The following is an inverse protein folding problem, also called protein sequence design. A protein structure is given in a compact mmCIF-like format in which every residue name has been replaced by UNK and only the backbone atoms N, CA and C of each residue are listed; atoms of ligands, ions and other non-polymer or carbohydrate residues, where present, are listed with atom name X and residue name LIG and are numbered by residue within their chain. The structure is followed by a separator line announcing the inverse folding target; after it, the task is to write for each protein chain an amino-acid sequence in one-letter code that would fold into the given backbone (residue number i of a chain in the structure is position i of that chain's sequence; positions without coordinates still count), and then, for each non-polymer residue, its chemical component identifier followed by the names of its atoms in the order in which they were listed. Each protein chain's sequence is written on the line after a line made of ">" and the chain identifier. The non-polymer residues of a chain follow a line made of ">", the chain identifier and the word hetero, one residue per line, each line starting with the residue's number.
data_IF_263956375665
#
_entry.id   IF_263956375665
#
_cell.length_a   1.000
_cell.length_b   1.000
_cell.length_c   1.000
_cell.angle_alpha   90.00
_cell.angle_beta   90.00
_cell.angle_gamma   90.00
#
_symmetry.space_group_name_H-M   'P 1'
#
loop_
_entity.id
_entity.type
_entity.pdbx_description
1 polymer ?
#
# COMPACT_ATOMS: atom_id res chain seq x y z
N UNK A 1 -19.28 28.99 9.82
CA UNK A 1 -19.42 28.02 8.42
C UNK A 1 -18.53 28.77 7.63
N UNK A 2 -18.85 29.99 6.87
CA UNK A 2 -18.00 30.46 5.59
C UNK A 2 -16.29 30.03 6.11
N UNK A 3 -15.47 30.24 7.12
CA UNK A 3 -14.36 30.09 6.91
C UNK A 3 -14.24 28.20 6.89
N UNK A 4 -15.08 27.60 7.29
CA UNK A 4 -14.89 25.91 7.17
C UNK A 4 -15.01 25.99 5.33
N UNK A 5 -15.84 26.24 4.87
CA UNK A 5 -16.15 26.45 3.27
C UNK A 5 -14.79 26.71 2.33
N UNK A 6 -14.18 27.91 2.54
CA UNK A 6 -12.70 28.37 2.59
C UNK A 6 -11.70 27.04 2.64
N UNK A 7 -11.65 26.87 3.98
CA UNK A 7 -10.38 26.23 4.15
C UNK A 7 -10.75 24.74 3.51
N UNK A 8 -11.85 24.03 3.03
CA UNK A 8 -12.08 22.86 2.58
C UNK A 8 -12.04 22.98 0.79
N UNK A 9 -11.90 24.07 0.47
CA UNK A 9 -12.26 24.58 -0.90
C UNK A 9 -10.09 24.85 -1.32
N UNK A 10 -9.78 25.24 -0.54
CA UNK A 10 -8.45 25.53 -0.87
C UNK A 10 -7.95 24.18 -0.47
N UNK A 11 -7.75 23.18 0.68
CA UNK A 11 -7.11 22.32 0.43
C UNK A 11 -7.33 21.21 -1.11
N UNK A 12 -8.82 21.18 -0.88
CA UNK A 12 -9.04 20.39 -2.31
C UNK A 12 -8.26 21.04 -3.56
N UNK A 13 -8.23 22.13 -3.74
CA UNK A 13 -7.37 23.16 -5.35
C UNK A 13 -6.09 22.02 -4.82
N UNK A 14 -5.33 22.61 -3.97
CA UNK A 14 -3.88 22.26 -3.47
C UNK A 14 -4.05 20.53 -4.13
N UNK A 15 -4.84 19.31 -3.67
CA UNK A 15 -4.84 18.57 -3.60
C UNK A 15 -4.75 18.01 -5.35
N UNK A 16 -6.05 18.81 -5.92
CA UNK A 16 -6.41 18.31 -7.21
C UNK A 16 -5.10 19.34 -8.38
N UNK A 17 -4.62 20.03 -7.65
CA UNK A 17 -3.68 20.68 -8.67
C UNK A 17 -2.13 19.93 -8.59
N UNK A 18 -1.78 19.35 -7.39
CA UNK A 18 -0.73 18.65 -7.49
C UNK A 18 -0.85 17.15 -7.97
N UNK A 19 -2.41 16.39 -8.39
CA UNK A 19 -2.10 15.20 -8.83
C UNK A 19 -3.24 15.78 -10.79
N UNK A 20 -3.10 16.52 -10.86
CA UNK A 20 -3.35 16.85 -12.14
C UNK A 20 -1.88 17.33 -12.79
N UNK A 21 -1.22 18.08 -12.12
CA UNK A 21 0.24 17.97 -12.18
C UNK A 21 1.38 17.06 -12.66
N UNK A 22 0.84 15.89 -11.45
CA UNK A 22 1.64 14.86 -12.08
C UNK A 22 1.12 13.67 -13.21
N UNK A 23 0.16 14.06 -14.00
CA UNK A 23 -0.95 13.59 -14.71
C UNK A 23 -0.64 13.21 -15.90
N UNK A 24 -0.31 12.18 -16.53
CA UNK A 24 0.55 11.23 -17.49
C UNK A 24 -0.72 10.74 -18.53
N UNK A 25 -0.58 11.78 -19.60
CA UNK A 25 -1.47 10.78 -21.32
C UNK A 25 -1.00 10.56 -22.16
N UNK A 26 -1.11 9.63 -23.02
CA UNK A 26 -0.89 9.79 -24.41
C UNK A 26 -1.10 8.28 -25.04
N UNK A 27 0.05 7.76 -25.86
CA UNK A 27 -0.87 6.54 -26.54
C UNK A 27 0.79 5.69 -26.16
N UNK A 28 0.76 4.48 -25.75
CA UNK A 28 1.80 4.02 -25.77
C UNK A 28 2.31 3.08 -27.18
N UNK A 29 3.31 3.15 -27.61
CA UNK A 29 3.67 2.33 -28.56
C UNK A 29 4.02 1.17 -28.49
N UNK A 30 4.24 0.52 -27.21
CA UNK A 30 4.87 -0.35 -26.84
C UNK A 30 3.36 -1.66 -26.55
N UNK A 31 2.40 -1.06 -25.71
CA UNK A 31 1.45 -1.45 -25.22
C UNK A 31 0.06 -1.45 -26.17
N UNK A 32 0.34 -0.26 -27.18
CA UNK A 32 -0.53 -0.13 -28.38
C UNK A 32 -1.48 -0.04 -28.29
N UNK A 33 -1.92 0.86 -27.03
CA UNK A 33 -3.38 1.74 -26.30
C UNK A 33 -3.24 3.15 -25.55
N UNK A 34 -4.69 3.74 -25.90
CA UNK A 34 -4.02 5.18 -25.33
C UNK A 34 -3.82 4.78 -23.17
N UNK A 35 -3.07 5.65 -22.70
CA UNK A 35 -3.30 5.74 -21.14
C UNK A 35 -3.54 7.00 -20.84
N UNK A 36 -3.89 6.83 -19.29
CA UNK A 36 -4.32 8.15 -18.63
C UNK A 36 -4.00 7.54 -16.48
N UNK A 37 -3.02 7.88 -16.39
CA UNK A 37 -2.72 7.96 -15.01
C UNK A 37 -2.03 9.08 -14.06
N UNK A 38 -1.54 9.33 -12.91
CA UNK A 38 -1.54 10.25 -12.33
C UNK A 38 0.31 9.47 -11.60
N UNK A 39 1.33 9.66 -12.09
CA UNK A 39 3.16 9.08 -11.58
C UNK A 39 2.68 9.76 -9.98
N UNK A 40 3.71 8.98 -9.34
CA UNK A 40 3.78 9.55 -7.95
C UNK A 40 4.23 10.85 -7.85
N UNK A 41 5.67 11.22 -8.71
CA UNK A 41 6.12 12.43 -8.98
C UNK A 41 6.54 12.60 -9.96
N UNK A 42 7.52 13.83 -10.06
CA UNK A 42 8.41 14.14 -11.58
C UNK A 42 9.32 12.95 -11.90
N UNK A 43 9.60 12.49 -11.01
CA UNK A 43 11.40 11.61 -10.76
C UNK A 43 10.63 9.58 -11.20
N UNK A 44 9.15 9.72 -10.59
CA UNK A 44 8.97 7.99 -10.47
C UNK A 44 7.85 8.65 -11.38
N UNK A 45 8.28 8.07 -12.96
CA UNK A 45 7.58 8.99 -13.31
C UNK A 45 6.12 7.85 -14.37
N UNK A 46 6.38 6.68 -13.91
CA UNK A 46 5.59 5.23 -14.42
C UNK A 46 4.54 5.08 -13.58
N UNK A 47 3.15 4.06 -14.20
CA UNK A 47 2.35 4.35 -13.11
C UNK A 47 2.40 2.89 -12.01
N UNK A 48 2.28 3.51 -10.92
CA UNK A 48 2.50 2.48 -9.84
C UNK A 48 1.40 1.75 -9.12
N UNK A 49 1.05 0.75 -9.43
CA UNK A 49 -0.48 0.07 -8.86
C UNK A 49 -0.90 0.82 -7.49
N UNK A 50 -0.34 0.96 -6.49
CA UNK A 50 -0.86 0.88 -5.06
C UNK A 50 -1.15 2.95 -5.57
N UNK A 51 0.35 3.27 -5.84
CA UNK A 51 -0.03 4.76 -5.83
C UNK A 51 -1.31 5.17 -6.82
N UNK A 52 -1.60 4.91 -8.00
CA UNK A 52 -2.77 4.61 -8.64
C UNK A 52 -4.29 4.98 -8.15
N UNK A 53 -3.81 3.48 -6.88
CA UNK A 53 -4.93 3.33 -5.89
C UNK A 53 -5.44 4.51 -4.93
N UNK A 54 -4.00 4.76 -4.77
CA UNK A 54 -4.07 5.77 -3.62
C UNK A 54 -4.57 6.93 -4.36
N UNK A 55 -4.59 7.39 -5.53
CA UNK A 55 -4.68 8.46 -5.95
C UNK A 55 -5.93 8.10 -6.47
N UNK A 56 -6.65 7.62 -6.80
CA UNK A 56 -7.99 7.05 -7.28
C UNK A 56 -8.80 7.81 -6.20
N UNK A 57 -8.78 6.86 -5.12
CA UNK A 57 -9.60 7.31 -3.46
C UNK A 57 -9.43 8.75 -3.55
N UNK A 58 -8.73 9.82 -3.64
CA UNK A 58 -8.50 11.17 -3.45
C UNK A 58 -9.28 12.17 -4.59
N UNK A 59 -8.87 10.72 -6.16
CA UNK A 59 -9.63 11.69 -7.33
C UNK A 59 -11.32 11.46 -6.61
N UNK A 60 -11.77 10.53 -6.44
CA UNK A 60 -12.97 10.09 -6.12
C UNK A 60 -13.93 11.27 -5.58
N UNK A 61 -13.61 11.81 -5.22
CA UNK A 61 -14.10 12.92 -4.50
C UNK A 61 -14.35 14.68 -5.33
N UNK A 62 -13.45 14.56 -5.94
CA UNK A 62 -13.07 15.64 -7.39
C UNK A 62 -13.31 15.75 -8.79
N UNK A 63 -13.03 14.77 -8.88
CA UNK A 63 -12.23 14.29 -10.33
C UNK A 63 -13.25 11.98 -10.09
N UNK A 64 -14.39 12.07 -10.31
CA UNK A 64 -14.55 10.57 -10.37
C UNK A 64 -14.18 10.28 -11.37
N UNK A 65 -14.73 10.84 -12.72
CA UNK A 65 -14.37 10.45 -14.21
C UNK A 65 -12.87 9.67 -14.22
N UNK A 66 -12.05 10.83 -13.88
CA UNK A 66 -10.56 10.24 -13.72
C UNK A 66 -10.05 9.26 -12.99
N UNK A 67 -10.91 9.40 -11.64
CA UNK A 67 -10.63 7.80 -10.81
C UNK A 67 -10.69 6.71 -11.51
N UNK A 68 -11.83 6.53 -12.44
CA UNK A 68 -12.12 5.69 -13.17
C UNK A 68 -11.04 5.32 -14.39
N UNK A 69 -10.86 6.56 -15.26
CA UNK A 69 -10.13 6.30 -15.70
C UNK A 69 -8.47 5.76 -15.79
N UNK A 70 -7.97 6.32 -14.54
CA UNK A 70 -6.94 5.94 -13.70
C UNK A 70 -6.78 4.63 -13.53
N UNK A 71 -7.93 3.87 -12.73
CA UNK A 71 -7.95 2.31 -12.60
C UNK A 71 -8.06 1.45 -14.05
N UNK A 72 -8.72 2.12 -14.55
CA UNK A 72 -9.22 1.39 -15.99
C UNK A 72 -7.67 1.29 -16.87
N UNK A 73 -6.82 2.23 -16.76
CA UNK A 73 -5.57 2.15 -17.51
C UNK A 73 -4.44 1.52 -16.69
N UNK A 74 -5.25 1.48 -15.30
CA UNK A 74 -3.87 0.37 -14.50
C UNK A 74 -4.17 -1.23 -14.96
N UNK A 75 -5.40 -1.75 -15.10
CA UNK A 75 -6.03 -2.87 -15.32
C UNK A 75 -6.17 -2.78 -16.65
N UNK A 76 -6.17 -2.25 -17.59
CA UNK A 76 -5.71 -2.61 -18.80
C UNK A 76 -4.41 -3.37 -19.54
N UNK A 77 -3.40 -3.61 -18.85
CA UNK A 77 -2.55 -4.85 -19.17
C UNK A 77 -2.79 -5.94 -18.28
N UNK A 78 -3.93 -5.70 -17.77
CA UNK A 78 -4.19 -7.02 -16.64
C UNK A 78 -3.62 -8.80 -17.81
N UNK A 79 -3.44 -9.46 -16.90
CA UNK A 79 -2.83 -10.74 -17.92
C UNK A 79 -4.47 -11.69 -17.58
N UNK A 80 -4.75 -12.61 -18.56
CA UNK A 80 -5.59 -13.71 -18.67
C UNK A 80 -5.80 -14.16 -17.29
N UNK A 81 -5.05 -14.66 -16.46
CA UNK A 81 -4.91 -15.07 -15.32
C UNK A 81 -5.40 -14.06 -14.05
N UNK A 82 -5.35 -12.96 -14.34
CA UNK A 82 -5.94 -11.95 -13.59
C UNK A 82 -4.69 -10.94 -12.60
N UNK A 83 -3.65 -11.55 -13.36
CA UNK A 83 -2.36 -11.04 -12.57
C UNK A 83 -2.39 -9.00 -12.87
N UNK A 84 -2.38 -8.63 -12.71
CA UNK A 84 -1.70 -6.78 -12.89
C UNK A 84 -0.64 -6.58 -11.65
N UNK A 85 0.39 -5.96 -13.10
CA UNK A 85 1.42 -5.51 -12.36
C UNK A 85 2.08 -4.26 -11.29
N UNK A 86 2.93 -4.30 -10.39
CA UNK A 86 2.77 -3.37 -10.07
C UNK A 86 3.48 -1.77 -10.46
N UNK A 87 3.90 -1.81 -11.46
CA UNK A 87 4.61 -0.56 -12.33
C UNK A 87 4.27 -1.11 -13.73
N UNK A 88 3.72 -0.16 -14.50
CA UNK A 88 3.50 0.15 -16.02
C UNK A 88 4.27 1.21 -16.65
N UNK A 89 4.68 0.43 -17.47
CA UNK A 89 6.14 1.37 -18.20
C UNK A 89 5.81 1.56 -19.49
N UNK A 90 4.68 2.69 -19.53
CA UNK A 90 4.13 2.82 -20.32
C UNK A 90 4.68 3.62 -21.66
N UNK A 91 5.86 4.06 -21.47
CA UNK A 91 7.01 4.83 -22.21
C UNK A 91 8.00 5.07 -21.54
N UNK A 92 9.03 4.23 -22.14
CA UNK A 92 10.47 4.29 -22.30
C UNK A 92 10.75 5.88 -22.27
N UNK A 93 11.64 6.53 -20.96
CA UNK A 93 12.28 7.57 -21.31
C UNK A 93 14.05 7.19 -21.66
N UNK A 94 14.54 8.26 -21.57
CA UNK A 94 16.28 7.96 -22.10
C UNK A 94 16.89 7.55 -20.69
N UNK A 95 16.08 8.29 -19.67
CA UNK A 95 16.92 7.91 -18.07
C UNK A 95 16.67 6.15 -18.16
N UNK A 96 15.10 5.71 -18.36
CA UNK A 96 14.97 4.04 -17.64
C UNK A 96 15.68 3.38 -18.53
N UNK A 97 16.03 3.48 -19.78
CA UNK A 97 17.22 2.71 -20.28
C UNK A 97 18.80 2.59 -19.76
N UNK A 98 18.44 3.38 -19.10
CA UNK A 98 20.04 3.86 -18.39
C UNK A 98 20.09 3.09 -17.60
N UNK A 99 19.00 2.88 -16.87
CA UNK A 99 18.66 1.85 -15.36
C UNK A 99 19.12 0.26 -15.27
N UNK A 100 19.63 -0.19 -15.11
CA UNK A 100 20.02 -1.43 -15.17
C UNK A 100 19.04 -2.12 -13.83
N UNK A 101 18.30 -1.61 -13.16
CA UNK A 101 17.64 -2.23 -11.89
C UNK A 101 16.38 -2.52 -12.63
N UNK A 102 15.61 -1.90 -13.46
CA UNK A 102 14.14 -2.43 -14.02
C UNK A 102 14.01 -3.64 -14.86
N UNK A 103 15.15 -4.21 -15.77
CA UNK A 103 15.79 -5.38 -16.21
C UNK A 103 15.41 -6.32 -15.73
N UNK A 104 15.57 -6.37 -14.35
CA UNK A 104 15.56 -7.76 -13.29
C UNK A 104 13.82 -7.82 -12.68
N UNK A 105 13.11 -7.08 -13.22
CA UNK A 105 11.78 -6.91 -12.38
C UNK A 105 10.85 -7.35 -13.51
N UNK A 106 11.25 -6.98 -14.60
CA UNK A 106 10.46 -7.42 -15.72
C UNK A 106 10.34 -8.79 -16.26
N UNK A 107 9.60 -9.89 -17.02
CA UNK A 107 9.46 -11.12 -17.32
C UNK A 107 10.48 -11.05 -18.63
N UNK A 108 10.71 -12.08 -19.31
CA UNK A 108 11.39 -11.39 -20.79
C UNK A 108 10.86 -11.75 -21.97
N UNK A 109 9.19 -11.91 -21.77
CA UNK A 109 8.19 -11.87 -23.12
C UNK A 109 7.61 -10.68 -22.75
N UNK A 110 7.89 -9.90 -21.54
CA UNK A 110 6.95 -8.71 -21.15
C UNK A 110 7.69 -7.44 -20.67
N UNK A 111 8.14 -6.73 -21.25
CA UNK A 111 9.37 -5.47 -20.88
C UNK A 111 8.09 -4.45 -20.75
N UNK A 112 7.10 -4.39 -20.64
CA UNK A 112 6.41 -2.98 -20.38
C UNK A 112 5.68 -3.27 -19.48
N UNK A 113 5.97 -4.09 -18.27
CA UNK A 113 5.60 -3.73 -16.79
C UNK A 113 6.47 -4.74 -16.06
N UNK A 114 6.15 -4.75 -14.34
CA UNK A 114 7.23 -5.87 -13.41
C UNK A 114 6.64 -6.92 -13.44
N UNK A 115 7.35 -8.25 -12.95
CA UNK A 115 6.30 -9.28 -12.40
C UNK A 115 6.03 -9.45 -11.54
N UNK A 116 5.89 -8.29 -10.61
CA UNK A 116 5.93 -8.00 -8.98
C UNK A 116 4.92 -7.39 -8.92
N UNK A 117 3.91 -8.02 -7.60
CA UNK A 117 2.51 -7.40 -7.53
C UNK A 117 2.57 -6.10 -6.26
N UNK A 118 1.90 -5.41 -5.98
CA UNK A 118 1.29 -4.32 -5.09
C UNK A 118 0.60 -4.67 -3.79
N UNK A 119 0.42 -4.09 -2.79
CA UNK A 119 -0.81 -4.31 -2.04
C UNK A 119 -2.70 -3.84 -2.67
N UNK A 120 -2.90 -5.28 -2.07
CA UNK A 120 -4.17 -4.81 -3.03
C UNK A 120 -5.23 -3.97 -2.76
N UNK A 121 -5.13 -2.31 -2.84
CA UNK A 121 -6.18 -1.19 -2.80
C UNK A 121 -7.18 -0.89 -3.71
N UNK A 122 -7.18 -1.57 -4.62
CA UNK A 122 -8.01 -1.30 -5.75
C UNK A 122 -9.50 -1.86 -5.26
N UNK A 123 -9.75 -2.36 -4.57
CA UNK A 123 -11.31 -2.89 -4.18
C UNK A 123 -11.67 -2.00 -2.97
N UNK A 124 -10.71 -1.21 -1.97
CA UNK A 124 -10.89 0.46 -1.39
C UNK A 124 -11.13 1.05 -2.45
N UNK A 125 -10.17 1.63 -3.38
CA UNK A 125 -10.53 2.48 -4.36
C UNK A 125 -11.89 2.46 -5.20
N UNK A 126 -12.30 1.11 -5.77
CA UNK A 126 -13.61 0.96 -6.45
C UNK A 126 -14.32 1.51 -5.00
N UNK A 127 -14.19 0.95 -4.22
CA UNK A 127 -15.16 1.20 -3.14
C UNK A 127 -15.82 2.80 -2.79
N UNK A 128 -14.54 3.39 -2.81
CA UNK A 128 -14.74 5.02 -3.08
C UNK A 128 -15.31 5.80 -4.06
N UNK A 129 -14.56 5.18 -5.20
CA UNK A 129 -15.20 5.79 -6.49
C UNK A 129 -17.01 5.19 -6.24
N UNK A 130 -17.40 4.36 -5.99
CA UNK A 130 -18.86 3.39 -6.12
C UNK A 130 -19.74 4.43 -5.13
N UNK A 131 -18.95 4.88 -4.09
CA UNK A 131 -19.79 6.00 -3.19
C UNK A 131 -19.96 7.30 -3.68
N UNK A 132 -19.34 7.49 -5.09
CA UNK A 132 -19.51 8.93 -5.12
C UNK A 132 -20.05 9.10 -6.81
N UNK A 133 -20.68 7.86 -7.56
CA UNK A 133 -21.48 7.81 -8.59
C UNK A 133 -22.59 7.61 -8.65
N UNK A 134 -23.01 8.38 -9.24
CA UNK A 134 -25.13 8.50 -9.86
C UNK A 134 -25.90 6.83 -10.44
N UNK A 135 -24.65 7.31 -11.95
CA UNK A 135 -24.64 6.03 -12.62
C UNK A 135 -23.50 5.18 -11.84
N UNK A 136 -23.94 3.86 -11.35
CA UNK A 136 -23.22 2.68 -11.14
C UNK A 136 -22.83 1.71 -12.40
N UNK A 137 -23.71 1.76 -13.40
CA UNK A 137 -23.46 0.78 -14.20
C UNK A 137 -21.61 1.18 -15.01
N UNK A 138 -21.34 2.22 -14.92
CA UNK A 138 -20.19 2.73 -15.37
C UNK A 138 -18.95 1.92 -15.38
N UNK A 139 -19.18 1.25 -14.05
CA UNK A 139 -17.93 0.38 -13.06
C UNK A 139 -17.96 -0.76 -13.73
N UNK A 140 -19.26 -1.34 -14.31
CA UNK A 140 -19.06 -3.25 -14.58
C UNK A 140 -17.80 -3.38 -15.02
N UNK A 141 -17.83 -3.39 -16.24
CA UNK A 141 -16.11 -3.31 -16.39
C UNK A 141 -14.91 -3.68 -15.45
N UNK A 142 -14.60 -2.30 -14.98
CA UNK A 142 -13.67 -2.66 -14.06
C UNK A 142 -13.89 -2.97 -12.75
N UNK A 143 -15.30 -3.16 -12.29
CA UNK A 143 -15.69 -4.40 -11.04
C UNK A 143 -14.62 -6.18 -11.44
N UNK A 144 -15.29 -5.89 -12.78
CA UNK A 144 -14.95 -7.59 -13.51
C UNK A 144 -13.53 -7.81 -13.63
N UNK A 145 -12.80 -6.47 -13.69
CA UNK A 145 -11.30 -6.67 -13.67
C UNK A 145 -10.60 -6.79 -12.26
N UNK A 146 -10.87 -5.86 -11.34
CA UNK A 146 -10.58 -5.89 -9.68
C UNK A 146 -10.85 -7.53 -8.87
N UNK A 147 -12.34 -7.91 -9.46
CA UNK A 147 -12.40 -9.29 -9.51
C UNK A 147 -11.49 -10.53 -9.53
N UNK A 148 -11.33 -10.22 -10.39
CA UNK A 148 -10.18 -11.32 -11.20
C UNK A 148 -8.85 -11.37 -10.91
N UNK A 149 -8.06 -9.97 -10.11
CA UNK A 149 -7.10 -9.90 -9.62
C UNK A 149 -7.10 -10.13 -8.32
N UNK A 150 -8.73 -10.03 -7.77
CA UNK A 150 -8.31 -11.01 -6.05
C UNK A 150 -8.64 -12.16 -6.28
N UNK A 151 -8.59 -13.08 -7.00
CA UNK A 151 -9.30 -14.42 -7.40
C UNK A 151 -7.48 -14.55 -8.22
N UNK A 152 -6.44 -14.00 -8.69
CA UNK A 152 -5.01 -14.56 -8.85
C UNK A 152 -4.05 -14.08 -7.87
N UNK A 153 -4.52 -13.31 -6.55
CA UNK A 153 -4.14 -13.60 -5.80
C UNK A 153 -4.24 -14.65 -5.11
N UNK A 154 -5.47 -14.94 -4.42
CA UNK A 154 -5.90 -16.30 -3.82
C UNK A 154 -5.62 -17.36 -4.12
N UNK A 155 -5.37 -17.48 -5.77
CA UNK A 155 -4.88 -19.00 -6.81
C UNK A 155 -3.60 -18.97 -6.55
N UNK A 156 -2.62 -17.77 -6.45
CA UNK A 156 -1.18 -17.84 -7.35
C UNK A 156 0.04 -17.81 -6.23
N UNK A 157 -0.96 -16.56 -5.25
CA UNK A 157 -0.02 -16.24 -4.00
C UNK A 157 -0.39 -16.99 -2.22
N UNK A 158 -1.11 -17.79 -2.12
CA UNK A 158 -1.30 -18.51 -0.93
C UNK A 158 -0.59 -20.35 -1.17
N UNK A 159 0.42 -20.25 -1.16
CA UNK A 159 0.98 -21.79 -1.78
C UNK A 159 1.24 -22.41 -0.65
N UNK A 160 0.63 -22.65 0.75
CA UNK A 160 0.15 -23.39 1.35
C UNK A 160 -1.01 -23.52 2.07
N UNK A 161 -1.97 -22.51 1.00
CA UNK A 161 -3.47 -22.81 1.33
C UNK A 161 -4.11 -22.47 2.74
N UNK A 162 -3.72 -21.78 3.39
CA UNK A 162 -4.61 -21.05 4.31
C UNK A 162 -5.15 -19.84 4.24
N UNK A 163 -5.01 -19.04 3.68
CA UNK A 163 -6.05 -18.02 3.00
C UNK A 163 -5.51 -16.78 3.37
N UNK A 164 -3.66 -16.78 3.43
CA UNK A 164 -2.89 -15.80 3.68
C UNK A 164 -2.49 -15.12 1.95
N UNK A 165 -1.92 -13.93 1.90
CA UNK A 165 -1.01 -13.73 0.48
C UNK A 165 0.29 -13.57 0.94
N UNK A 166 1.65 -14.90 0.38
CA UNK A 166 2.44 -14.33 0.13
C UNK A 166 2.90 -13.59 -0.86
N UNK A 167 3.75 -12.38 -0.29
CA UNK A 167 4.65 -12.15 -1.09
C UNK A 167 6.22 -12.60 -1.24
N UNK A 168 6.41 -11.93 -2.63
CA UNK A 168 7.38 -13.04 -3.36
C UNK A 168 8.71 -11.86 -3.25
N UNK A 169 8.74 -10.95 -3.13
CA UNK A 169 9.60 -9.49 -2.63
C UNK A 169 9.84 -8.67 -2.00
N UNK A 170 10.21 -8.36 -1.00
CA UNK A 170 9.95 -6.78 -0.42
C UNK A 170 9.24 -5.79 -0.59
N UNK A 171 9.64 -5.73 -2.32
CA UNK A 171 8.72 -4.56 -2.90
C UNK A 171 7.49 -4.61 -3.47
N UNK A 172 7.18 -5.96 -3.42
CA UNK A 172 5.83 -6.59 -3.27
C UNK A 172 4.60 -5.72 -1.61
N UNK A 173 5.76 -5.73 -0.80
CA UNK A 173 4.76 -4.96 0.39
C UNK A 173 4.45 -3.42 0.03
N UNK A 174 5.13 -2.48 -0.91
CA UNK A 174 4.94 -1.08 -1.00
C UNK A 174 5.84 -0.45 0.18
N UNK A 175 6.54 -1.28 1.35
CA UNK A 175 7.03 -1.13 2.05
C UNK A 175 8.69 -1.75 1.42
N UNK A 176 9.44 -1.32 1.00
CA UNK A 176 10.92 -1.97 0.65
C UNK A 176 11.65 -2.44 1.22
N UNK A 177 12.01 -1.70 2.29
CA UNK A 177 12.90 -1.84 3.12
C UNK A 177 12.59 -2.03 4.52
N UNK A 178 11.70 -2.57 4.67
CA UNK A 178 11.30 -2.71 5.97
C UNK A 178 12.12 -3.73 6.82
N UNK A 179 12.64 -3.75 8.51
CA UNK A 179 13.63 -4.60 8.52
C UNK A 179 13.23 -5.39 8.87
N UNK A 180 11.73 -5.73 9.29
CA UNK A 180 11.10 -7.29 8.97
C UNK A 180 11.78 -8.47 8.06
N UNK A 181 12.30 -7.83 6.60
CA UNK A 181 13.15 -8.53 5.78
C UNK A 181 14.31 -8.95 5.68
N UNK A 182 14.74 -8.03 6.88
CA UNK A 182 16.30 -8.72 7.18
C UNK A 182 16.25 -10.10 7.61
N UNK A 183 15.68 -10.31 8.47
CA UNK A 183 15.25 -11.73 8.83
C UNK A 183 15.24 -12.76 8.01
N UNK A 184 14.60 -12.85 6.90
CA UNK A 184 14.28 -13.56 6.00
C UNK A 184 15.43 -13.49 5.37
N UNK A 185 16.11 -12.34 4.48
CA UNK A 185 17.15 -12.16 4.23
C UNK A 185 18.97 -12.72 4.58
N UNK A 186 18.72 -12.84 6.08
CA UNK A 186 19.73 -12.90 6.62
C UNK A 186 20.78 -11.76 6.49
N UNK A 187 19.91 -10.48 6.58
CA UNK A 187 21.19 -9.02 6.89
C UNK A 187 21.45 -8.97 8.12
N UNK A 188 22.75 -9.15 8.04
CA UNK A 188 23.76 -8.69 9.12
C UNK A 188 23.43 -7.40 9.88
N UNK A 189 23.05 -7.37 11.36
CA UNK A 189 23.09 -5.99 11.59
C UNK A 189 21.94 -4.80 11.36
N UNK A 190 21.08 -5.51 11.00
CA UNK A 190 20.17 -5.23 10.19
C UNK A 190 20.07 -3.08 8.99
N UNK A 191 21.57 -3.88 8.90
CA UNK A 191 22.66 -3.12 7.36
C UNK A 191 21.09 -3.07 6.10
N UNK A 192 20.97 -1.39 5.84
CA UNK A 192 20.10 -1.33 4.83
C UNK A 192 20.95 -1.24 3.43
N UNK A 193 22.49 -0.80 3.57
CA UNK A 193 23.00 -0.92 2.31
C UNK A 193 22.87 -2.73 1.76
N UNK A 194 23.43 -3.87 3.07
CA UNK A 194 23.50 -4.69 2.83
C UNK A 194 22.13 -5.41 2.35
N UNK A 195 20.93 -5.12 2.59
CA UNK A 195 19.69 -5.21 2.99
C UNK A 195 19.58 -5.86 1.11
N UNK A 196 19.70 -4.19 0.52
CA UNK A 196 19.36 -3.21 -0.51
C UNK A 196 20.40 -4.53 -1.53
N UNK A 197 21.31 -4.94 -1.34
CA UNK A 197 22.03 -5.56 -2.09
C UNK A 197 21.60 -7.41 -2.41
N UNK A 198 21.40 -7.87 -0.71
CA UNK A 198 20.85 -9.45 -0.95
C UNK A 198 19.41 -9.10 -1.78
N UNK A 199 18.70 -7.99 -1.66
CA UNK A 199 17.36 -7.94 -2.60
C UNK A 199 17.71 -7.77 -4.80
N UNK A 200 18.77 -7.16 -4.56
CA UNK A 200 19.34 -7.40 -5.96
C UNK A 200 19.87 -8.24 -6.73
N UNK A 201 20.25 -8.91 -5.51
CA UNK A 201 20.85 -10.61 -6.01
C UNK A 201 19.43 -11.16 -6.23
N UNK A 202 18.66 -11.41 -5.26
CA UNK A 202 17.27 -12.09 -5.59
C UNK A 202 16.43 -11.74 -6.86
N UNK A 203 16.29 -10.62 -6.94
CA UNK A 203 15.34 -10.13 -8.25
C UNK A 203 16.45 -11.02 -9.55
N UNK A 204 17.84 -10.72 -9.67
CA UNK A 204 18.77 -10.87 -10.57
C UNK A 204 18.50 -12.78 -10.58
N UNK A 205 18.51 -13.40 -9.47
CA UNK A 205 17.78 -15.10 -9.61
C UNK A 205 16.39 -15.27 -9.95
N UNK A 206 15.39 -14.58 -9.81
CA UNK A 206 13.93 -14.37 -10.45
C UNK A 206 14.07 -14.22 -11.81
N UNK A 207 14.70 -13.27 -12.16
CA UNK A 207 15.17 -13.13 -13.89
C UNK A 207 15.30 -14.33 -14.23
N UNK A 208 16.30 -14.59 -13.96
CA UNK A 208 17.09 -16.03 -14.42
C UNK A 208 15.87 -17.16 -14.34
N UNK A 209 15.32 -17.39 -13.78
CA UNK A 209 13.97 -18.32 -13.51
C UNK A 209 12.79 -17.49 -14.35
N UNK A 210 12.89 -16.59 -14.89
CA UNK A 210 11.44 -16.03 -16.04
C UNK A 210 10.60 -15.33 -14.50
N UNK A 211 10.73 -15.01 -13.63
CA UNK A 211 9.49 -15.39 -12.75
C UNK A 211 8.59 -15.81 -12.53
N UNK A 212 8.92 -17.69 -12.72
CA UNK A 212 8.01 -18.53 -12.94
C UNK A 212 7.45 -18.54 -11.36
N UNK A 213 6.32 -18.10 -10.85
CA UNK A 213 6.16 -18.73 -9.73
C UNK A 213 6.44 -19.57 -8.78
N UNK A 214 5.84 -20.51 -9.51
CA UNK A 214 5.97 -22.26 -8.71
C UNK A 214 7.50 -22.36 -8.38
N UNK A 215 8.68 -21.69 -9.39
CA UNK A 215 10.34 -21.52 -9.21
C UNK A 215 10.45 -21.21 -8.04
N UNK A 216 10.09 -20.06 -8.24
CA UNK A 216 10.14 -18.94 -7.10
C UNK A 216 9.98 -19.49 -5.41
N UNK A 217 8.46 -19.88 -5.24
CA UNK A 217 8.21 -20.87 -3.97
C UNK A 217 9.20 -21.92 -3.74
N UNK A 218 9.18 -22.75 -4.52
CA UNK A 218 10.37 -23.84 -4.38
C UNK A 218 11.65 -23.36 -4.02
N UNK A 219 12.31 -21.97 -4.72
CA UNK A 219 13.98 -21.41 -4.02
C UNK A 219 13.77 -21.56 -2.89
N UNK A 220 12.43 -20.88 -2.05
CA UNK A 220 12.57 -20.29 -0.87
C UNK A 220 13.26 -19.19 -0.27
N UNK A 221 14.19 -18.62 -1.85
CA UNK A 221 14.57 -17.10 -1.08
C UNK A 221 13.86 -16.14 -0.04
N UNK A 222 13.00 -15.56 -0.67
CA UNK A 222 11.53 -14.79 0.11
C UNK A 222 10.11 -16.01 0.20
N UNK A 223 9.45 -15.58 1.02
CA UNK A 223 8.46 -16.21 1.28
C UNK A 223 7.69 -15.13 2.39
N UNK A 224 6.85 -14.23 2.24
CA UNK A 224 6.59 -13.68 3.86
C UNK A 224 4.78 -13.44 3.36
N UNK A 225 4.10 -13.67 4.56
CA UNK A 225 2.85 -13.47 4.59
C UNK A 225 2.88 -12.04 5.31
N UNK A 226 2.79 -10.80 4.74
CA UNK A 226 2.74 -9.30 5.40
C UNK A 226 1.45 -9.31 6.09
N UNK A 227 1.52 -8.84 7.04
CA UNK A 227 0.39 -8.62 7.79
C UNK A 227 -0.91 -7.11 7.26
N UNK A 228 0.52 -6.28 6.60
CA UNK A 228 -0.43 -4.62 6.66
C UNK A 228 -1.07 -5.51 4.80
N UNK A 229 -0.05 -6.29 4.05
CA UNK A 229 -0.42 -6.52 2.83
C UNK A 229 -2.25 -7.24 3.19
N UNK A 230 -1.84 -8.22 3.67
CA UNK A 230 -3.08 -9.15 3.93
C UNK A 230 -4.39 -8.04 4.79
N UNK A 231 -3.71 -7.41 5.69
CA UNK A 231 -4.77 -6.49 6.08
C UNK A 231 -5.81 -5.75 5.20
N UNK A 232 -5.33 -5.23 4.08
CA UNK A 232 -5.39 -3.93 3.00
C UNK A 232 -6.31 -5.39 1.70
N UNK A 233 -5.87 -6.75 2.28
CA UNK A 233 -6.32 -7.38 0.96
C UNK A 233 -7.58 -8.01 1.50
N UNK A 234 -7.93 -7.99 2.94
CA UNK A 234 -9.44 -8.07 3.84
C UNK A 234 -10.12 -6.78 3.32
N UNK A 235 -9.61 -5.79 3.28
CA UNK A 235 -10.63 -4.63 3.81
C UNK A 235 -10.58 -4.73 1.70
N UNK A 236 -9.91 -4.74 0.98
CA UNK A 236 -10.08 -4.59 -0.03
C UNK A 236 -11.19 -5.56 -1.20
N UNK A 237 -11.70 -7.35 -0.09
CA UNK A 237 -12.35 -8.26 -0.23
C UNK A 237 -13.55 -7.54 -0.21
N UNK A 238 -13.88 -7.02 0.98
CA UNK A 238 -14.84 -6.57 2.07
C UNK A 238 -15.67 -5.30 0.99
N UNK A 239 -14.80 -4.48 0.88
CA UNK A 239 -15.26 -3.25 -0.49
C UNK A 239 -15.68 -4.27 -1.83
N UNK A 240 -14.98 -5.01 -2.06
CA UNK A 240 -15.26 -5.55 -3.35
C UNK A 240 -16.66 -6.49 -3.65
N UNK A 241 -16.85 -6.93 -2.13
CA UNK A 241 -17.68 -7.38 -2.13
C UNK A 241 -19.52 -6.89 -2.02
N UNK A 242 -18.93 -5.88 -1.39
CA UNK A 242 -20.25 -4.83 -1.62
C UNK A 242 -20.47 -4.31 -2.80
N UNK A 243 -19.52 -3.67 -3.43
CA UNK A 243 -19.49 -3.46 -4.72
C UNK A 243 -20.26 -4.44 -5.81
N UNK A 244 -19.41 -5.01 -5.73
CA UNK A 244 -20.06 -6.87 -6.71
C UNK A 244 -21.53 -6.87 -6.38
N UNK A 245 -22.20 -7.34 -5.47
CA UNK A 245 -23.43 -7.70 -4.79
C UNK A 245 -24.44 -6.94 -6.05
N UNK A 246 -24.71 -5.81 -6.55
CA UNK A 246 -25.60 -5.09 -7.57
C UNK A 246 -25.17 -5.94 -9.73
N UNK A 247 -23.95 -6.48 -9.21
CA UNK A 247 -23.67 -7.21 -10.65
C UNK A 247 -23.53 -8.18 -10.64
N UNK A 248 -23.31 -9.21 -9.35
CA UNK A 248 -22.98 -10.77 -9.19
C UNK A 248 -22.99 -10.80 -8.07
N UNK A 249 -24.56 -11.47 -7.26
CA UNK A 249 -24.66 -11.69 -5.71
C UNK A 249 -23.46 -12.88 -5.49
N UNK A 250 -23.53 -14.08 -6.78
CA UNK A 250 -22.60 -14.94 -6.21
C UNK A 250 -21.16 -14.94 -6.17
N UNK A 251 -21.10 -14.03 -7.21
CA UNK A 251 -18.88 -13.53 -7.07
C UNK A 251 -19.09 -12.79 -5.54
N UNK A 252 -20.33 -11.97 -5.28
CA UNK A 252 -20.10 -11.31 -4.11
C UNK A 252 -20.07 -11.84 -2.69
N UNK A 253 -20.35 -13.19 -3.31
CA UNK A 253 -20.98 -13.84 -1.57
C UNK A 253 -19.04 -14.76 -1.27
N UNK A 254 -19.02 -15.50 -2.72
CA UNK A 254 -17.55 -15.98 -2.92
C UNK A 254 -16.21 -14.99 -1.82
N UNK A 255 -16.62 -13.72 -2.77
CA UNK A 255 -15.40 -12.67 -2.14
C UNK A 255 -15.89 -12.42 -0.57
N UNK A 256 -16.84 -12.54 -0.38
CA UNK A 256 -17.04 -12.09 0.89
C UNK A 256 -16.55 -13.81 2.05
N UNK A 257 -16.85 -14.44 1.54
CA UNK A 257 -16.26 -15.51 2.19
C UNK A 257 -14.66 -16.13 2.38
N UNK A 258 -14.08 -15.54 1.59
CA UNK A 258 -12.49 -15.47 1.31
C UNK A 258 -12.09 -14.14 2.48
N UNK A 259 -12.88 -13.08 2.17
CA UNK A 259 -12.81 -11.89 3.75
C UNK A 259 -12.39 -12.23 5.09
N UNK A 260 -13.61 -13.38 5.19
CA UNK A 260 -13.77 -13.36 6.30
C UNK A 260 -12.46 -15.11 6.61
N UNK A 261 -12.24 -15.34 5.84
CA UNK A 261 -11.25 -16.57 6.09
C UNK A 261 -10.11 -15.98 6.02
N UNK A 262 -9.60 -15.12 5.85
CA UNK A 262 -8.62 -14.16 5.38
C UNK A 262 -8.32 -13.50 6.98
N UNK A 263 -9.26 -12.95 7.26
CA UNK A 263 -9.46 -12.01 8.93
C UNK A 263 -9.33 -13.59 9.95
N UNK A 264 -10.25 -14.42 9.79
CA UNK A 264 -9.79 -15.40 10.98
C UNK A 264 -8.30 -15.45 10.60
N UNK A 265 -7.52 -16.18 9.31
CA UNK A 265 -6.30 -16.05 9.68
C UNK A 265 -4.86 -14.82 10.51
N UNK A 266 -5.76 -14.22 9.96
CA UNK A 266 -4.54 -13.43 10.51
C UNK A 266 -4.67 -13.02 12.19
N UNK A 267 -6.10 -12.84 12.34
CA UNK A 267 -6.14 -13.16 14.21
C UNK A 267 -5.70 -14.28 14.90
N UNK A 268 -5.64 -15.45 14.01
CA UNK A 268 -5.17 -16.24 14.83
C UNK A 268 -3.59 -16.65 14.29
N UNK A 269 -2.97 -16.36 13.57
CA UNK A 269 -1.06 -17.03 13.37
C UNK A 269 -0.85 -15.45 13.65
N UNK A 270 -1.43 -14.51 13.18
CA UNK A 270 -0.08 -13.18 13.10
C UNK A 270 -0.34 -12.82 14.49
N UNK A 271 -0.88 -12.74 15.47
CA UNK A 271 -1.25 -12.09 16.99
C UNK A 271 -0.19 -12.96 17.43
N UNK A 272 0.56 -11.83 18.26
CA UNK A 272 1.08 -12.33 19.32
C UNK A 272 0.82 -12.05 20.76
N UNK A 273 0.67 -13.31 21.77
CA UNK A 273 -0.04 -12.72 22.82
C UNK A 273 0.79 -12.27 23.83
N UNK A 274 1.89 -12.30 24.06
CA UNK A 274 2.77 -12.03 24.53
C UNK A 274 3.22 -10.75 24.26
N UNK A 275 3.85 -10.11 23.13
CA UNK A 275 4.07 -8.93 22.64
C UNK A 275 2.85 -8.30 22.96
N UNK A 276 2.02 -8.65 22.50
CA UNK A 276 0.23 -8.39 22.67
C UNK A 276 0.02 -7.36 21.06
N UNK A 277 0.81 -7.94 19.81
CA UNK A 277 0.90 -6.87 19.11
C UNK A 277 0.73 -7.99 17.46
N UNK A 278 0.28 -7.29 16.70
CA UNK A 278 0.50 -8.74 15.29
C UNK A 278 1.96 -8.44 14.65
N UNK A 279 2.52 -9.83 13.93
CA UNK A 279 3.70 -9.75 13.42
C UNK A 279 3.42 -10.51 11.72
N UNK A 280 3.68 -10.08 11.11
CA UNK A 280 4.03 -10.98 9.80
C UNK A 280 4.83 -12.03 9.57
N UNK A 281 4.42 -13.25 9.07
CA UNK A 281 4.65 -14.42 9.00
C UNK A 281 6.08 -15.03 8.27
N UNK A 282 6.87 -15.75 8.16
CA UNK A 282 7.93 -15.98 7.22
C UNK A 282 7.65 -17.86 7.13
N UNK A 283 7.63 -18.21 5.75
CA UNK A 283 8.29 -19.38 5.78
C UNK A 283 9.35 -20.02 5.72
N UNK A 284 9.85 -20.81 6.36
CA UNK A 284 11.26 -21.44 6.73
C UNK A 284 10.79 -22.90 7.05
N UNK A 285 11.34 -23.34 5.78
CA UNK A 285 11.43 -25.08 5.97
C UNK A 285 9.91 -25.77 6.25
N UNK A 286 8.83 -25.30 4.99
CA UNK A 286 7.60 -25.76 5.59
C UNK A 286 6.48 -25.49 7.30
N UNK A 287 7.53 -24.38 7.88
CA UNK A 287 6.51 -23.59 8.54
C UNK A 287 6.79 -22.66 9.14
N UNK A 288 5.54 -21.74 9.30
CA UNK A 288 5.96 -20.07 9.82
C UNK A 288 6.39 -19.90 11.21
N UNK A 289 7.40 -18.57 11.13
CA UNK A 289 7.87 -18.05 11.79
C UNK A 289 7.07 -16.35 11.81
N UNK A 290 7.60 -16.06 13.05
CA UNK A 290 6.86 -14.83 13.26
C UNK A 290 7.90 -14.18 12.91
N UNK A 291 8.33 -12.99 12.19
CA UNK A 291 9.20 -11.66 12.11
C UNK A 291 8.83 -10.71 13.47
N UNK A 292 9.73 -11.09 14.60
CA UNK A 292 9.37 -10.29 15.40
C UNK A 292 10.08 -8.72 15.34
N UNK A 293 9.89 -7.77 14.78
CA UNK A 293 10.13 -6.59 14.62
C UNK A 293 8.46 -5.50 14.97
N UNK A 294 8.40 -4.66 15.67
CA UNK A 294 7.19 -3.72 15.24
C UNK A 294 7.18 -3.14 14.59
N UNK A 295 6.64 -2.81 13.52
CA UNK A 295 6.49 -1.78 12.72
C UNK A 295 4.94 -1.38 12.57
N UNK A 296 5.23 -0.68 11.66
CA UNK A 296 3.43 -0.16 11.31
C UNK A 296 2.87 -0.80 10.97
N UNK A 297 3.34 -2.07 10.07
CA UNK A 297 2.69 -2.93 9.66
C UNK A 297 1.19 -3.82 10.61
N UNK A 298 2.32 -4.17 11.75
CA UNK A 298 2.07 -4.35 13.26
C UNK A 298 0.57 -3.76 13.48
N UNK A 299 -0.05 -2.68 13.56
CA UNK A 299 -0.95 -1.79 13.91
C UNK A 299 -2.18 -1.97 12.70
N UNK A 300 -1.97 -2.32 11.53
CA UNK A 300 -2.99 -2.56 10.67
C UNK A 300 -4.05 -3.21 10.69
N UNK A 301 -4.11 -4.28 11.54
CA UNK A 301 -5.37 -5.12 12.00
C UNK A 301 -6.51 -4.29 12.49
N UNK A 302 -6.09 -2.96 13.60
CA UNK A 302 -7.08 -2.49 13.99
C UNK A 302 -8.39 -1.45 13.34
N UNK A 303 -7.63 -2.24 11.69
CA UNK A 303 -9.23 -1.49 10.25
C UNK A 303 -10.02 -2.91 10.52
N UNK A 304 -9.95 -3.99 11.04
CA UNK A 304 -10.74 -5.10 10.87
C UNK A 304 -11.36 -5.45 12.29
N UNK A 305 -12.06 -6.24 12.54
CA UNK A 305 -13.01 -6.69 13.57
C UNK A 305 -12.62 -7.58 14.31
N UNK A 306 -11.69 -7.27 15.11
CA UNK A 306 -10.50 -7.80 15.80
C UNK A 306 -11.31 -7.38 17.48
N UNK A 307 -10.86 -8.68 18.56
CA UNK A 307 -11.35 -8.71 19.72
C UNK A 307 -10.76 -7.24 20.53
N UNK A 308 -11.80 -7.21 21.41
CA UNK A 308 -11.60 -5.56 22.05
C UNK A 308 -10.09 -5.89 22.58
N UNK A 309 -9.73 -6.40 23.35
CA UNK A 309 -8.27 -6.74 23.96
C UNK A 309 -6.98 -6.60 23.40
N UNK A 310 -7.41 -6.88 21.96
CA UNK A 310 -5.98 -6.86 21.01
C UNK A 310 -6.17 -4.97 20.18
N UNK A 311 -7.78 -4.51 19.95
CA UNK A 311 -7.63 -3.14 20.06
C UNK A 311 -7.17 -2.37 20.66
N UNK A 312 -7.78 -2.44 22.01
CA UNK A 312 -6.66 -2.03 23.51
C UNK A 312 -5.19 -2.24 23.66
N UNK A 313 -4.89 -2.99 22.85
CA UNK A 313 -3.43 -3.36 23.05
C UNK A 313 -2.61 -2.73 21.32
N UNK A 314 -3.29 -2.50 20.84
CA UNK A 314 -2.67 -1.92 19.43
C UNK A 314 -2.87 -0.26 19.42
N UNK A 315 -3.79 0.19 20.16
CA UNK A 315 -4.42 1.43 20.40
C UNK A 315 -3.12 1.93 21.41
N UNK A 316 -3.07 1.48 22.56
CA UNK A 316 -1.74 1.47 23.65
C UNK A 316 -0.42 1.78 22.88
N UNK A 317 0.15 1.11 21.79
CA UNK A 317 1.19 0.84 21.20
C UNK A 317 1.19 2.11 20.39
N UNK A 318 -0.17 2.59 19.37
CA UNK A 318 -0.25 3.69 19.05
C UNK A 318 0.04 4.78 19.71
N UNK A 319 -0.48 5.28 21.28
CA UNK A 319 -0.21 6.02 22.24
C UNK A 319 0.67 6.13 22.97
N UNK A 320 1.54 5.32 22.58
CA UNK A 320 2.69 5.27 23.60
C UNK A 320 3.77 5.88 22.39
N UNK A 321 4.67 7.14 23.08
CA UNK A 321 5.73 7.57 22.94
C UNK A 321 7.13 7.01 22.99
N UNK A 322 7.10 6.03 23.29
CA UNK A 322 8.32 4.92 23.33
C UNK A 322 8.51 4.17 22.12
N UNK A 323 7.04 3.98 21.94
CA UNK A 323 6.78 3.26 20.60
C UNK A 323 6.71 4.08 19.01
N UNK A 324 5.07 4.43 19.41
CA UNK A 324 5.15 5.04 17.76
C UNK A 324 4.13 6.50 17.69
N UNK A 325 3.94 7.28 18.98
CA UNK A 325 3.50 8.47 19.20
C UNK A 325 5.10 9.33 19.40
N UNK A 326 5.36 9.38 18.21
CA UNK A 326 6.52 11.03 18.36
C UNK A 326 6.09 11.83 18.28
N UNK A 327 6.82 12.99 17.75
CA UNK A 327 6.32 14.39 17.59
C UNK A 327 5.59 14.17 16.26
N UNK A 328 6.13 13.69 15.39
CA UNK A 328 4.93 13.47 13.91
C UNK A 328 4.81 12.04 13.51
N UNK A 329 3.94 11.40 14.46
CA UNK A 329 3.52 10.03 14.40
C UNK A 329 2.64 9.81 13.05
N UNK A 330 2.81 8.54 12.25
CA UNK A 330 3.27 7.39 12.95
C UNK A 330 4.70 6.56 11.92
N UNK A 331 5.67 6.54 13.01
CA UNK A 331 6.82 6.13 12.20
C UNK A 331 6.50 4.40 11.64
N UNK A 332 7.27 4.25 10.75
CA UNK A 332 7.57 2.84 10.16
C UNK A 332 8.02 1.71 10.61
N UNK A 333 8.49 2.19 11.74
CA UNK A 333 9.17 1.25 12.80
C UNK A 333 8.71 1.94 14.15
N UNK A 334 9.03 0.97 15.01
CA UNK A 334 8.40 1.25 16.62
C UNK A 334 10.18 1.88 17.49
N UNK A 335 10.11 2.68 17.81
CA UNK A 335 11.41 3.51 18.21
C UNK A 335 12.20 2.95 19.17
N UNK A 336 11.75 2.09 19.67
CA UNK A 336 12.21 1.30 20.62
C UNK A 336 13.08 -0.08 20.10
N UNK A 337 12.46 -0.21 18.49
CA UNK A 337 13.55 -1.46 18.17
C UNK A 337 14.57 -0.97 17.41
N UNK A 338 15.90 -2.19 17.81
CA UNK A 338 17.46 -1.63 17.26
C UNK A 338 17.20 -1.11 15.97
N UNK A 339 16.51 -1.66 15.12
CA UNK A 339 16.37 -1.22 13.49
C UNK A 339 15.34 -0.23 13.40
N UNK A 340 15.41 0.57 13.88
CA UNK A 340 15.10 1.89 13.70
C UNK A 340 16.03 2.83 13.18
N UNK A 341 15.57 3.31 12.18
CA UNK A 341 16.68 4.53 11.30
C UNK A 341 17.33 3.79 10.44
N UNK A 342 18.03 4.23 9.68
CA UNK A 342 18.51 5.60 9.56
C UNK A 342 17.27 6.46 8.93
N UNK A 343 16.63 7.59 9.17
CA UNK A 343 16.03 8.63 9.06
C UNK A 343 16.14 9.08 8.10
N UNK A 344 15.98 10.64 7.35
CA UNK A 344 15.70 11.66 6.60
C UNK A 344 16.71 11.94 5.88
N UNK A 345 18.16 11.43 6.32
CA UNK A 345 19.05 12.19 5.88
C UNK A 345 20.05 10.55 4.52
N UNK A 346 19.19 9.45 4.27
CA UNK A 346 19.55 8.97 3.33
C UNK A 346 17.85 8.49 3.16
N UNK A 347 18.09 7.33 1.17
CA UNK A 347 16.94 6.96 0.88
C UNK A 347 16.62 5.60 1.17
N UNK A 348 17.00 5.08 2.83
CA UNK A 348 16.55 3.55 3.01
C UNK A 348 15.37 3.86 3.76
N UNK A 349 14.11 3.47 3.02
CA UNK A 349 13.33 3.96 3.62
C UNK A 349 12.30 2.94 4.28
N UNK A 350 11.31 3.27 5.12
CA UNK A 350 10.55 2.31 5.92
C UNK A 350 11.30 1.88 6.94
N UNK A 351 12.47 2.66 7.49
CA UNK A 351 13.14 1.62 8.88
C UNK A 351 12.92 2.87 9.50
N UNK A 352 11.86 3.94 10.02
CA UNK A 352 11.26 5.10 11.20
C UNK A 352 10.92 6.33 10.68
N UNK A 353 10.99 6.32 9.42
CA UNK A 353 10.41 7.71 8.93
C UNK A 353 8.73 7.57 9.02
N UNK A 354 8.24 8.87 9.05
CA UNK A 354 6.71 8.81 8.73
C UNK A 354 5.95 9.33 7.34
N UNK A 355 5.00 7.91 7.21
CA UNK A 355 4.82 8.60 5.65
C UNK A 355 3.19 8.31 5.98
N UNK A 356 2.43 9.08 4.99
CA UNK A 356 0.98 10.03 4.51
C UNK A 356 0.12 8.87 4.42
N UNK A 357 0.18 7.96 4.16
CA UNK A 357 -0.38 6.40 3.21
C UNK A 357 -0.54 5.72 4.78
N UNK A 358 0.44 5.41 4.93
CA UNK A 358 0.41 4.75 6.90
C UNK A 358 -0.61 5.38 7.96
N UNK A 359 -0.32 6.54 7.67
CA UNK A 359 -1.54 7.75 8.37
C UNK A 359 -2.41 7.22 8.06
N UNK A 360 -3.27 7.35 7.17
CA UNK A 360 -4.40 7.10 6.60
C UNK A 360 -5.29 6.48 6.97
N UNK A 361 -4.57 5.11 6.77
CA UNK A 361 -4.54 3.53 7.51
C UNK A 361 -4.95 3.69 8.99
N UNK A 362 -3.86 3.70 9.51
CA UNK A 362 -4.13 4.00 10.90
C UNK A 362 -5.21 5.07 11.76
N UNK A 363 -5.24 6.11 10.82
CA UNK A 363 -6.33 6.95 11.23
C UNK A 363 -7.61 6.48 11.25
N UNK A 364 -7.68 6.15 10.04
CA UNK A 364 -9.47 4.69 10.05
C UNK A 364 -9.66 3.78 10.85
N UNK A 365 -8.35 3.40 11.08
CA UNK A 365 -8.29 2.09 12.18
C UNK A 365 -8.81 2.81 13.59
N UNK A 366 -8.31 4.43 13.93
CA UNK A 366 -8.68 4.51 15.42
C UNK A 366 -10.03 5.28 15.25
N UNK A 367 -10.54 5.64 14.04
CA UNK A 367 -12.21 5.93 13.75
C UNK A 367 -12.83 4.81 13.89
N UNK A 368 -12.73 4.11 13.72
CA UNK A 368 -13.56 2.16 13.77
C UNK A 368 -13.14 2.00 14.82
N UNK A 369 -12.30 2.39 15.90
CA UNK A 369 -12.00 1.85 17.18
C UNK A 369 -12.34 2.63 17.95
N UNK A 370 -13.20 3.28 17.65
CA UNK A 370 -14.13 4.92 18.83
C UNK A 370 -12.78 5.63 19.35
N UNK A 371 -11.74 5.91 18.69
CA UNK A 371 -10.51 6.55 19.07
C UNK A 371 -10.76 7.74 18.55
N UNK A 372 -11.57 8.59 18.74
CA UNK A 372 -12.15 9.76 17.78
C UNK A 372 -10.85 10.79 18.22
N UNK A 373 -10.58 11.13 19.42
CA UNK A 373 -9.91 12.18 19.68
C UNK A 373 -8.00 12.04 19.35
N UNK A 374 -7.58 10.35 19.57
CA UNK A 374 -6.39 10.26 18.74
C UNK A 374 -6.36 10.52 17.43
N UNK A 375 -7.36 9.95 16.71
CA UNK A 375 -7.38 10.28 15.38
C UNK A 375 -7.58 11.37 14.63
N UNK A 376 -8.33 12.43 15.29
CA UNK A 376 -7.99 14.07 15.36
C UNK A 376 -6.87 14.68 15.49
N UNK A 377 -5.87 14.25 16.56
CA UNK A 377 -4.60 14.45 17.03
C UNK A 377 -3.42 14.04 15.82
N UNK A 378 -3.89 13.13 15.53
CA UNK A 378 -3.36 12.25 14.09
C UNK A 378 -3.25 13.27 12.97
N UNK A 379 -4.35 13.61 12.89
CA UNK A 379 -4.70 13.87 11.20
C UNK A 379 -4.17 15.31 11.70
N UNK A 380 -4.29 16.37 12.36
CA UNK A 380 -3.80 17.58 12.45
C UNK A 380 -2.15 18.00 12.54
N UNK A 381 -1.63 16.61 13.25
CA UNK A 381 0.18 16.56 13.11
C UNK A 381 0.61 16.22 11.68
N UNK A 382 -0.70 15.39 10.99
CA UNK A 382 -0.25 14.94 9.48
C UNK A 382 -0.59 16.37 8.66
N UNK A 383 -1.48 16.95 8.93
CA UNK A 383 -1.62 18.08 7.70
C UNK A 383 -0.64 19.30 8.60
N UNK A 384 -0.27 19.19 9.99
CA UNK A 384 0.99 20.12 9.49
C UNK A 384 1.97 19.87 9.64
N UNK A 385 2.79 18.41 9.06
CA UNK A 385 3.52 18.39 8.51
C UNK A 385 3.37 18.76 7.01
N UNK A 386 2.33 18.62 6.29
CA UNK A 386 2.11 19.43 4.76
C UNK A 386 1.83 20.76 4.78
N UNK A 387 1.64 20.67 5.46
CA UNK A 387 1.53 22.69 5.84
C UNK A 387 2.98 23.46 5.65
N UNK A 388 3.97 22.79 6.40
CA UNK A 388 5.08 23.38 6.55
C UNK A 388 6.35 22.83 5.49
N UNK A 389 6.32 21.53 5.21
CA UNK A 389 7.30 20.76 4.11
C UNK A 389 6.58 20.56 3.05
N UNK A 390 5.53 20.28 2.55
CA UNK A 390 4.45 20.56 1.25
C UNK A 390 4.35 18.95 1.68
N UNK A 391 3.76 18.20 -0.08
CA UNK A 391 3.32 16.40 0.27
C UNK A 391 4.69 16.19 -0.55
N UNK A 392 5.50 15.71 0.59
CA UNK A 392 6.28 14.55 0.67
C UNK A 392 5.96 13.17 0.46
N UNK A 393 7.28 12.35 0.33
CA UNK A 393 6.93 10.95 0.25
C UNK A 393 6.66 10.35 1.72
N UNK A 394 7.77 10.64 2.31
CA UNK A 394 7.68 11.06 4.09
C UNK A 394 8.77 11.71 4.49
N UNK A 395 9.03 11.63 6.20
CA UNK A 395 9.08 12.72 7.17
C UNK A 395 9.99 12.45 8.46
N UNK A 396 10.52 12.90 8.79
CA UNK A 396 10.97 12.84 9.87
C UNK A 396 10.19 12.41 11.17
N UNK A 397 10.25 11.70 12.10
CA UNK A 397 9.17 11.50 12.83
C UNK A 397 9.66 12.30 14.24
N UNK A 398 10.37 13.00 14.33
CA UNK A 398 10.69 13.94 15.70
C UNK A 398 10.62 15.35 14.90
N UNK A 399 11.24 15.71 14.27
CA UNK A 399 11.49 16.83 13.16
C UNK A 399 10.92 17.37 12.32
N UNK A 400 10.06 16.27 11.75
CA UNK A 400 9.09 16.48 10.81
C UNK A 400 10.09 16.99 9.33
N UNK A 401 11.14 17.44 9.13
CA UNK A 401 12.26 17.63 8.10
C UNK A 401 12.24 16.32 7.26
N UNK A 402 11.70 16.46 5.81
CA UNK A 402 11.83 15.50 5.07
C UNK A 402 13.07 14.95 4.42
N UNK A 403 13.80 15.77 4.36
CA UNK A 403 15.48 15.34 4.04
C UNK A 403 15.09 14.78 2.54
N UNK A 404 15.60 13.66 2.23
CA UNK A 404 15.82 12.85 0.97
C UNK A 404 14.20 12.32 0.43
N UNK A 405 13.55 12.47 1.33
CA UNK A 405 12.15 12.39 0.69
C UNK A 405 11.77 13.03 -0.86
N UNK A 406 11.27 12.34 -2.03
CA UNK A 406 10.87 12.86 -2.95
C UNK A 406 9.58 14.63 -2.36
N UNK A 407 9.64 15.44 -3.25
CA UNK A 407 8.25 16.17 -3.22
C UNK A 407 7.81 16.01 -4.19
N UNK A 408 6.50 16.68 -4.14
CA UNK A 408 5.40 16.75 -4.53
C UNK A 408 4.79 15.05 -5.10
N UNK A 409 4.41 14.33 -3.77
CA UNK A 409 4.27 12.98 -4.08
C UNK A 409 2.76 12.56 -4.00
N UNK A 410 2.38 12.47 -4.86
CA UNK A 410 0.77 12.23 -5.27
C UNK A 410 0.17 11.59 -3.96
N UNK A 411 0.83 10.51 -3.24
CA UNK A 411 0.05 9.88 -2.27
C UNK A 411 -0.46 10.39 -0.85
N UNK A 412 0.68 11.83 -1.27
CA UNK A 412 0.53 12.77 0.15
C UNK A 412 -0.74 13.38 0.25
N UNK A 413 -1.54 13.72 -0.62
CA UNK A 413 -2.67 13.94 -0.94
C UNK A 413 -3.88 13.22 0.14
N UNK A 414 -3.50 12.00 0.38
CA UNK A 414 -4.33 11.14 1.11
C UNK A 414 -4.24 12.53 2.61
N UNK A 415 -3.77 13.46 3.27
CA UNK A 415 -3.29 13.55 4.16
C UNK A 415 -4.36 14.75 4.34
N UNK A 416 -4.59 15.51 3.05
CA UNK A 416 -5.66 16.68 2.68
C UNK A 416 -7.23 15.86 2.77
N UNK A 417 -7.28 14.46 2.34
CA UNK A 417 -8.26 13.96 2.40
C UNK A 417 -8.88 13.70 4.01
N UNK A 418 -7.60 13.10 4.64
CA UNK A 418 -8.19 12.80 6.62
C UNK A 418 -8.35 14.36 7.03
N UNK A 419 -7.68 15.55 6.79
CA UNK A 419 -8.11 16.82 7.07
C UNK A 419 -9.37 17.41 6.28
N UNK A 420 -10.27 17.44 5.70
CA UNK A 420 -11.19 17.64 4.87
C UNK A 420 -12.32 16.87 5.88
N UNK A 421 -12.24 15.56 5.89
CA UNK A 421 -13.33 14.62 6.28
C UNK A 421 -12.86 14.76 7.89
N UNK A 422 -12.30 15.00 8.71
CA UNK A 422 -12.16 15.34 10.33
C UNK A 422 -13.27 16.81 10.56
N UNK A 423 -12.54 17.62 9.39
CA UNK A 423 -13.10 18.91 9.75
C UNK A 423 -14.95 18.98 9.57
N UNK A 424 -15.15 18.05 8.14
CA UNK A 424 -16.73 17.96 7.99
C UNK A 424 -17.67 17.19 9.19
N UNK A 425 -16.72 16.58 9.71
CA UNK A 425 -17.53 15.74 11.31
C UNK A 425 -17.46 16.93 11.98
N UNK A 426 -16.94 18.07 12.50
CA UNK A 426 -16.77 18.68 13.64
C UNK A 426 -17.95 19.80 13.03
#
# INVERSE_FOLDING_TARGET
>A
MEFKCFYNEKIRIFSEELLESNRKQGFSRNLKMFYGYTSPDSVHFHQWFWDSCFHAIVLSRFDPSFAIRELNTLFSVQEEDGFVPHIILWKWRIVDLLKPWWYREVKSKSLFYTAEIQPPVAGISLGHIDNRLKNKEVLEYLVDRVYRFYIYLSKHRDPDNDGLISIITPLESGMDMLPIYDNVLGTPDHDPMYQKRLIRQMLTFYKSIDWNLERVFEAQVFDVEDVAFNTIYVLGLKELSRVLRRYDRARSEEISSLARRVEKAIINKMWDSDDGIFYSLMSRGNKEVMLRIKTVSSLFPLLLDIPEYMVSSLVSYIKSKRHFWSEWPVPSVSMDERSFGPLTETRFLWRGTTWINTNWFIWQGLRKSGEIHLANELVKRTWGLIEKYGFCEFYDPFKGFPGGAMRDFGWSTLGSLMFVEELSNL
#
